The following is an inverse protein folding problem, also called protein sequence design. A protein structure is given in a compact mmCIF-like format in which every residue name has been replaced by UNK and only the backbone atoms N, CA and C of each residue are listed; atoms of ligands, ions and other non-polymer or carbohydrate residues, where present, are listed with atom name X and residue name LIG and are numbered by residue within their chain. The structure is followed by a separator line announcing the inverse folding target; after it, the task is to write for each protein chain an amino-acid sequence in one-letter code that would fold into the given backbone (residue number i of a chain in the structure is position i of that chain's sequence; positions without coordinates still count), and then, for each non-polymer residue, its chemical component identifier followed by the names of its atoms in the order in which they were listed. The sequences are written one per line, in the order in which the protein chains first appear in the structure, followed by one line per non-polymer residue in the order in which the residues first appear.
data_IF_951455914363
#
_entry.id   IF_951455914363
#
_cell.length_a   1.000
_cell.length_b   1.000
_cell.length_c   1.000
_cell.angle_alpha   90.00
_cell.angle_beta   90.00
_cell.angle_gamma   90.00
#
_symmetry.space_group_name_H-M   'P 1'
#
loop_
_entity.id
_entity.type
_entity.pdbx_description
1 polymer ?
#
# COMPACT_ATOMS: atom_id res chain seq x y z
N UNK A 1 1.01 28.80 5.97
CA UNK A 1 1.86 28.66 4.78
C UNK A 1 1.15 27.90 4.00
N UNK A 2 1.21 28.32 2.53
CA UNK A 2 0.58 27.35 1.42
C UNK A 2 1.66 26.67 1.25
N UNK A 3 1.73 25.01 1.75
CA UNK A 3 3.11 24.15 1.30
C UNK A 3 2.55 23.68 -0.19
N UNK A 4 3.34 24.02 -1.12
CA UNK A 4 3.43 23.25 -2.32
C UNK A 4 4.16 22.30 -2.86
N UNK A 5 3.58 21.13 -3.00
CA UNK A 5 4.24 19.84 -3.70
C UNK A 5 4.47 19.86 -4.73
N UNK A 6 5.79 18.72 -4.86
CA UNK A 6 6.20 18.96 -6.19
C UNK A 6 4.92 19.53 -7.66
N UNK A 7 5.52 20.47 -8.14
CA UNK A 7 4.95 20.85 -9.51
C UNK A 7 3.86 21.82 -9.38
N UNK A 8 3.57 22.92 -8.78
CA UNK A 8 2.71 23.78 -8.15
C UNK A 8 1.19 23.27 -8.22
N UNK A 9 0.58 21.68 -7.42
CA UNK A 9 0.05 20.64 -7.28
C UNK A 9 -0.58 20.82 -5.61
N UNK A 10 -2.00 21.26 -5.13
CA UNK A 10 -2.26 21.96 -4.20
C UNK A 10 -1.40 20.06 -3.29
N UNK A 11 -1.20 20.24 -1.75
CA UNK A 11 -0.67 19.35 -1.06
C UNK A 11 -2.17 18.35 -0.90
N UNK A 12 -1.52 17.20 -0.97
CA UNK A 12 -3.18 16.09 -0.59
C UNK A 12 -3.12 16.09 0.79
N UNK A 13 -4.93 16.30 0.52
CA UNK A 13 -5.74 16.22 1.86
C UNK A 13 -4.95 15.50 3.09
N UNK A 14 -4.96 14.41 2.54
CA UNK A 14 -4.19 13.20 3.63
C UNK A 14 -2.80 13.55 4.16
N UNK A 15 -1.99 14.06 2.90
CA UNK A 15 -0.58 14.78 3.75
C UNK A 15 -0.42 16.21 4.72
N UNK A 16 -1.79 17.38 4.47
CA UNK A 16 -2.26 17.88 5.52
C UNK A 16 -2.91 17.70 6.96
N UNK A 17 -3.83 16.32 6.38
CA UNK A 17 -4.29 15.52 7.82
C UNK A 17 -2.96 15.14 8.58
N UNK A 18 -1.71 14.55 7.90
CA UNK A 18 -0.76 14.08 8.69
C UNK A 18 0.44 14.83 8.78
N UNK A 19 0.50 16.40 8.79
CA UNK A 19 0.92 17.19 9.17
C UNK A 19 0.49 17.85 9.98
N UNK A 20 -0.39 18.11 10.10
CA UNK A 20 -1.91 18.47 11.18
C UNK A 20 -1.53 17.40 12.76
N UNK A 21 -1.21 16.36 12.69
CA UNK A 21 -1.32 15.29 13.57
C UNK A 21 0.15 15.11 14.23
N UNK A 22 1.47 15.14 13.02
CA UNK A 22 2.68 15.26 13.65
C UNK A 22 3.33 16.56 14.66
N UNK A 23 2.67 17.93 13.56
CA UNK A 23 2.20 18.80 14.50
C UNK A 23 2.07 19.54 16.28
N UNK A 24 0.94 18.14 16.39
CA UNK A 24 0.29 18.05 17.22
C UNK A 24 0.85 17.23 18.46
N UNK A 25 1.73 16.15 17.50
CA UNK A 25 2.13 15.69 18.69
C UNK A 25 4.03 15.79 19.02
N UNK A 26 4.56 16.78 18.32
CA UNK A 26 5.48 17.36 17.89
C UNK A 26 5.25 18.40 19.64
N UNK A 27 4.17 19.43 19.16
CA UNK A 27 4.08 20.20 20.54
C UNK A 27 3.45 19.46 21.96
N UNK A 28 3.39 18.07 22.18
CA UNK A 28 2.95 17.69 23.38
C UNK A 28 4.65 17.12 23.78
N UNK A 29 5.06 16.17 22.70
CA UNK A 29 6.25 16.02 23.13
C UNK A 29 7.33 16.99 23.70
N UNK A 30 7.30 18.19 22.99
CA UNK A 30 8.21 19.15 23.18
C UNK A 30 7.94 19.76 24.60
N UNK A 31 6.74 19.75 25.05
CA UNK A 31 6.22 20.43 26.42
C UNK A 31 6.37 18.94 27.47
N UNK A 32 6.57 18.07 27.06
CA UNK A 32 6.96 16.37 27.71
C UNK A 32 8.53 16.68 27.83
N UNK A 33 9.09 16.88 27.49
CA UNK A 33 10.61 17.15 27.33
C UNK A 33 11.53 18.31 27.38
N UNK A 34 10.87 19.28 27.92
CA UNK A 34 11.23 20.72 28.35
C UNK A 34 12.00 20.84 29.50
N UNK A 35 11.78 19.87 30.48
CA UNK A 35 12.62 19.24 31.42
C UNK A 35 13.83 18.87 31.11
N UNK A 36 14.02 18.19 30.30
CA UNK A 36 15.41 17.34 29.50
C UNK A 36 16.12 18.11 28.85
N UNK A 37 15.87 19.52 28.14
CA UNK A 37 16.73 20.07 28.07
C UNK A 37 17.14 19.86 26.56
N UNK A 38 16.29 19.22 25.67
CA UNK A 38 16.47 18.61 24.57
C UNK A 38 16.04 19.73 23.23
N UNK A 39 17.31 19.86 22.22
CA UNK A 39 17.47 21.40 21.00
C UNK A 39 16.11 20.36 20.36
N UNK A 40 14.95 20.95 19.80
CA UNK A 40 13.98 21.70 18.74
C UNK A 40 14.34 20.01 17.43
N UNK A 41 15.68 20.25 17.17
CA UNK A 41 16.20 19.11 16.35
C UNK A 41 15.81 17.48 16.71
N UNK A 42 16.77 17.79 17.85
CA UNK A 42 16.54 16.44 18.68
C UNK A 42 15.44 15.84 18.62
N UNK A 43 13.85 17.09 19.64
CA UNK A 43 13.06 16.18 19.37
C UNK A 43 12.23 15.96 18.16
N UNK A 44 12.68 16.48 16.91
CA UNK A 44 11.97 15.92 15.61
C UNK A 44 12.57 14.95 15.20
N UNK A 45 14.15 14.83 15.53
CA UNK A 45 14.86 13.32 15.03
C UNK A 45 14.08 12.22 15.55
N UNK A 46 13.95 11.93 17.31
CA UNK A 46 13.71 11.31 18.18
C UNK A 46 11.96 10.97 17.67
N UNK A 47 11.37 12.06 17.20
CA UNK A 47 9.75 11.53 16.97
C UNK A 47 10.34 10.75 15.21
N UNK A 48 10.80 10.99 14.92
CA UNK A 48 10.48 10.36 13.45
C UNK A 48 11.21 8.78 13.61
N UNK A 49 12.24 9.07 14.27
CA UNK A 49 12.85 7.80 14.38
C UNK A 49 11.87 6.95 15.04
N UNK A 50 11.47 7.26 15.99
CA UNK A 50 10.45 6.39 16.97
C UNK A 50 8.93 5.87 15.73
N UNK A 51 8.83 6.98 14.83
CA UNK A 51 7.86 7.07 14.03
C UNK A 51 8.03 5.85 12.89
N UNK A 52 9.52 5.97 12.64
CA UNK A 52 9.91 5.26 11.89
C UNK A 52 9.90 3.65 11.77
N UNK A 53 10.97 3.17 13.08
CA UNK A 53 10.98 2.17 13.99
C UNK A 53 9.36 1.10 13.92
N UNK A 54 8.14 1.56 14.73
CA UNK A 54 6.83 1.08 14.86
C UNK A 54 6.11 1.28 13.48
N UNK A 55 6.35 2.28 12.55
CA UNK A 55 5.56 1.60 11.10
C UNK A 55 6.41 0.76 10.54
N UNK A 56 7.62 0.67 10.67
CA UNK A 56 8.57 -0.50 10.03
C UNK A 56 7.84 -1.96 10.83
N UNK A 57 8.36 -2.29 12.35
CA UNK A 57 7.68 -3.01 12.59
C UNK A 57 6.44 -3.66 12.17
N UNK A 58 5.42 -2.63 12.28
CA UNK A 58 3.99 -3.32 11.78
C UNK A 58 3.74 -3.24 10.58
N UNK A 59 4.54 -3.04 9.71
CA UNK A 59 4.81 -3.13 7.79
C UNK A 59 5.23 -5.10 7.92
N UNK A 60 6.42 -5.44 8.70
CA UNK A 60 6.48 -6.53 8.44
C UNK A 60 6.48 -7.30 9.57
N UNK A 61 5.02 -7.10 10.17
CA UNK A 61 4.56 -7.78 11.26
C UNK A 61 5.35 -8.43 12.59
N UNK A 62 6.56 -7.63 12.96
CA UNK A 62 7.52 -8.06 13.75
C UNK A 62 6.49 -8.36 15.40
N UNK A 63 7.22 -9.29 15.80
CA UNK A 63 7.15 -9.70 16.87
C UNK A 63 7.33 -8.74 18.13
N UNK A 64 6.88 -8.21 19.48
CA UNK A 64 7.18 -7.92 20.57
C UNK A 64 8.68 -8.14 21.30
N UNK A 65 9.04 -9.31 20.99
CA UNK A 65 10.16 -9.90 21.40
C UNK A 65 11.51 -9.44 20.86
N UNK A 66 10.95 -9.81 19.46
CA UNK A 66 12.36 -9.55 18.24
C UNK A 66 12.36 -7.85 18.28
N UNK A 67 11.55 -6.70 18.08
CA UNK A 67 11.54 -5.54 18.53
C UNK A 67 12.19 -5.21 19.54
N UNK A 68 11.75 -5.75 20.71
CA UNK A 68 12.39 -5.25 22.24
C UNK A 68 13.88 -5.46 21.99
N UNK A 69 14.21 -6.76 21.06
CA UNK A 69 16.09 -6.72 21.01
C UNK A 69 16.29 -5.81 19.87
N UNK A 70 16.15 -5.17 19.05
CA UNK A 70 16.34 -4.59 18.09
C UNK A 70 16.22 -3.65 18.75
N UNK A 71 15.31 -3.03 19.57
CA UNK A 71 15.87 -1.22 20.06
C UNK A 71 16.82 -2.02 21.38
N UNK A 72 17.41 -2.74 21.79
CA UNK A 72 18.59 -2.75 22.68
C UNK A 72 19.60 -3.30 21.92
N UNK A 73 19.98 -3.39 20.81
CA UNK A 73 20.88 -3.39 20.05
C UNK A 73 21.21 -1.58 19.68
N UNK A 74 20.10 -1.13 19.20
CA UNK A 74 19.95 0.32 19.03
C UNK A 74 20.81 1.07 20.05
N UNK A 75 20.96 0.29 21.57
CA UNK A 75 21.39 1.27 22.78
C UNK A 75 20.58 1.49 23.92
N UNK A 76 18.87 1.41 23.08
CA UNK A 76 18.01 1.95 24.41
C UNK A 76 18.31 0.79 25.63
N UNK A 77 17.98 1.42 26.95
CA UNK A 77 17.95 0.68 28.25
C UNK A 77 16.43 0.19 28.11
N UNK A 78 16.65 -1.43 28.74
CA UNK A 78 15.56 -2.55 28.69
C UNK A 78 14.47 -2.15 28.97
N UNK A 79 14.02 -1.44 29.87
CA UNK A 79 12.98 -0.64 30.33
C UNK A 79 12.24 0.31 29.56
N UNK A 80 12.60 0.79 28.87
CA UNK A 80 12.14 1.79 27.08
C UNK A 80 12.27 0.53 26.64
N UNK A 81 12.80 0.04 26.20
CA UNK A 81 12.34 -0.95 24.98
C UNK A 81 11.27 -1.83 25.21
N UNK A 82 11.03 -2.17 26.54
CA UNK A 82 10.05 -3.41 26.82
C UNK A 82 8.72 -1.99 27.19
N UNK A 83 8.77 -1.06 27.32
CA UNK A 83 7.57 -0.11 27.01
C UNK A 83 7.29 0.08 26.00
N UNK A 84 8.09 0.08 25.09
CA UNK A 84 7.81 0.79 23.65
C UNK A 84 7.28 -0.83 23.13
N UNK A 85 7.52 -1.61 23.25
CA UNK A 85 6.96 -3.09 22.56
C UNK A 85 5.48 -2.98 23.18
N UNK A 86 5.43 -2.54 24.52
CA UNK A 86 3.90 -2.95 25.04
C UNK A 86 2.93 -2.29 24.31
N UNK A 87 3.22 -0.97 24.38
CA UNK A 87 2.51 0.25 23.95
C UNK A 87 2.47 -0.26 22.32
N UNK A 88 3.39 -0.95 21.14
CA UNK A 88 3.14 -1.45 19.93
C UNK A 88 2.39 -2.38 19.77
N UNK A 89 2.42 -3.63 20.87
CA UNK A 89 1.19 -4.72 21.14
C UNK A 89 -0.34 -4.62 20.61
N UNK A 90 -0.25 -3.34 21.81
CA UNK A 90 -1.79 -2.67 21.89
C UNK A 90 -2.24 -1.90 20.54
N UNK A 91 -1.41 -1.22 20.20
CA UNK A 91 -2.18 -0.45 19.00
C UNK A 91 -1.43 -1.25 17.75
N UNK A 92 -0.60 -2.54 17.49
CA UNK A 92 -0.65 -2.96 16.08
C UNK A 92 -1.35 -3.47 14.87
N UNK A 93 -2.83 -3.72 15.59
CA UNK A 93 -4.14 -3.82 14.55
C UNK A 93 -3.97 -2.32 13.98
N UNK A 94 -4.59 -1.52 15.05
CA UNK A 94 -4.82 -0.27 14.48
C UNK A 94 -4.44 0.23 13.31
N UNK A 95 -2.53 0.07 13.59
CA UNK A 95 -1.62 0.90 12.85
C UNK A 95 -1.52 0.05 11.79
N UNK A 96 -1.89 -1.17 11.68
CA UNK A 96 -1.85 -2.27 10.34
C UNK A 96 -2.67 -1.36 9.58
N UNK A 97 -3.90 -1.67 10.18
CA UNK A 97 -5.42 -1.15 9.66
C UNK A 97 -4.74 0.19 8.65
N UNK A 98 -4.44 1.09 9.25
CA UNK A 98 -4.37 2.29 9.36
C UNK A 98 -3.00 2.05 7.70
N UNK A 99 -2.08 1.88 8.29
CA UNK A 99 -1.26 1.39 7.17
C UNK A 99 -1.81 0.74 6.21
N UNK A 100 -2.20 -0.26 5.68
CA UNK A 100 -2.93 -0.76 4.75
C UNK A 100 -4.24 0.05 4.31
N UNK A 101 -4.97 1.17 5.14
CA UNK A 101 -6.11 1.95 4.30
C UNK A 101 -4.82 2.76 3.35
N UNK A 102 -3.78 3.26 3.96
CA UNK A 102 -2.67 4.21 3.03
C UNK A 102 -1.40 3.86 2.27
N UNK A 103 -1.33 2.39 2.13
CA UNK A 103 -0.67 1.37 1.60
C UNK A 103 -1.40 1.91 0.27
N UNK A 104 -0.72 1.83 -1.48
CA UNK A 104 -1.28 1.77 -2.78
C UNK A 104 -1.74 0.70 -2.78
N UNK A 105 -3.25 0.75 -2.93
CA UNK A 105 -3.71 -0.52 -3.31
C UNK A 105 -3.59 -0.65 -4.84
N UNK A 106 -3.45 -2.12 -5.17
CA UNK A 106 -3.48 -2.43 -6.35
C UNK A 106 -4.77 -2.53 -6.47
N UNK A 107 -5.74 -2.21 -7.73
CA UNK A 107 -6.85 -2.24 -8.26
C UNK A 107 -7.29 -3.91 -8.30
N UNK A 108 -8.36 -4.36 -7.32
CA UNK A 108 -8.75 -5.60 -7.41
C UNK A 108 -9.30 -5.93 -8.97
N UNK A 109 -9.91 -7.11 -9.40
CA UNK A 109 -10.14 -7.29 -10.23
C UNK A 109 -11.97 -8.30 -9.46
N UNK A 110 -12.76 -7.45 -9.54
CA UNK A 110 -14.08 -7.74 -8.98
C UNK A 110 -14.71 -8.97 -9.57
N UNK A 111 -15.29 -8.86 -11.24
CA UNK A 111 -15.60 -10.51 -11.99
C UNK A 111 -14.64 -10.11 -13.43
N UNK A 112 -14.74 -11.33 -14.36
CA UNK A 112 -14.59 -11.53 -15.37
C UNK A 112 -15.67 -12.18 -16.05
N UNK A 113 -16.03 -11.54 -17.04
CA UNK A 113 -16.79 -12.22 -18.40
C UNK A 113 -15.86 -12.85 -19.78
N UNK A 114 -16.52 -13.34 -20.51
CA UNK A 114 -15.69 -14.01 -21.22
C UNK A 114 -17.10 -14.22 -22.27
N UNK A 115 -16.60 -13.68 -23.64
CA UNK A 115 -17.64 -14.55 -24.78
C UNK A 115 -16.50 -14.84 -26.16
N UNK A 116 -17.06 -15.85 -27.29
CA UNK A 116 -16.20 -15.76 -28.14
C UNK A 116 -17.21 -15.05 -29.33
N UNK A 117 -16.90 -14.56 -30.26
CA UNK A 117 -17.41 -13.53 -31.08
C UNK A 117 -16.93 -14.46 -32.56
N UNK A 118 -17.95 -14.86 -33.62
CA UNK A 118 -17.17 -15.30 -34.69
C UNK A 118 -17.55 -14.42 -35.91
N UNK A 119 -16.26 -13.68 -36.32
CA UNK A 119 -16.03 -12.80 -37.17
C UNK A 119 -16.32 -13.56 -38.89
N UNK A 120 -17.02 -12.64 -39.34
CA UNK A 120 -17.58 -13.20 -40.79
C UNK A 120 -16.97 -12.57 -41.91
N UNK A 121 -16.84 -11.70 -41.73
CA UNK A 121 -16.43 -10.59 -42.80
C UNK A 121 -15.77 -9.45 -42.14
N UNK A 122 -15.02 -8.79 -42.64
CA UNK A 122 -14.30 -7.47 -42.07
C UNK A 122 -14.03 -6.63 -43.59
N UNK A 123 -14.38 -4.89 -43.24
CA UNK A 123 -14.26 -4.28 -44.56
C UNK A 123 -12.99 -4.16 -45.34
N UNK A 124 -11.67 -4.66 -45.01
CA UNK A 124 -10.36 -4.87 -46.17
C UNK A 124 -10.31 -6.23 -46.51
N UNK A 125 -11.01 -7.57 -45.41
CA UNK A 125 -10.84 -8.52 -46.09
C UNK A 125 -12.38 -9.49 -46.61
N UNK A 126 -12.43 -9.91 -47.47
CA UNK A 126 -13.98 -10.27 -48.11
C UNK A 126 -14.28 -12.14 -47.22
N UNK A 127 -13.14 -12.82 -46.39
CA UNK A 127 -13.68 -13.44 -45.76
C UNK A 127 -13.09 -13.99 -44.38
N UNK A 128 -13.22 -13.23 -43.32
CA UNK A 128 -12.43 -13.55 -42.23
C UNK A 128 -12.95 -14.60 -41.33
N UNK A 129 -12.86 -16.15 -41.17
CA UNK A 129 -13.28 -16.68 -40.96
C UNK A 129 -12.66 -16.77 -39.65
N UNK A 130 -12.77 -16.18 -38.99
CA UNK A 130 -11.78 -16.60 -37.69
C UNK A 130 -12.05 -15.94 -36.01
N UNK A 131 -12.03 -16.74 -35.21
CA UNK A 131 -12.80 -16.76 -33.91
C UNK A 131 -12.16 -15.58 -32.79
N UNK A 132 -12.97 -14.91 -32.60
CA UNK A 132 -12.45 -13.26 -31.86
C UNK A 132 -12.97 -14.17 -30.67
N UNK A 133 -11.88 -13.97 -28.75
CA UNK A 133 -12.36 -14.08 -27.88
C UNK A 133 -12.49 -12.14 -27.34
N UNK A 134 -13.36 -12.10 -26.79
CA UNK A 134 -14.14 -11.09 -25.72
C UNK A 134 -14.18 -11.19 -24.54
N UNK A 135 -12.97 -10.44 -23.51
CA UNK A 135 -12.82 -10.55 -22.36
C UNK A 135 -13.34 -9.06 -21.81
N UNK A 136 -14.03 -9.00 -20.57
CA UNK A 136 -14.67 -7.69 -19.95
C UNK A 136 -14.21 -7.82 -18.50
N UNK A 137 -13.53 -7.77 -17.90
CA UNK A 137 -12.83 -7.07 -16.54
C UNK A 137 -13.69 -6.11 -16.19
N UNK A 138 -14.01 -6.24 -14.50
CA UNK A 138 -14.46 -5.69 -13.67
C UNK A 138 -13.98 -5.02 -12.59
N UNK A 139 -12.70 -3.87 -12.77
CA UNK A 139 -11.83 -3.48 -11.94
C UNK A 139 -12.20 -2.67 -11.28
N UNK A 140 -12.32 -3.12 -9.37
CA UNK A 140 -12.38 -1.47 -8.54
C UNK A 140 -10.90 -1.15 -8.22
N UNK A 141 -10.88 -0.42 -8.24
CA UNK A 141 -9.79 1.02 -6.76
C UNK A 141 -9.97 0.43 -5.93
N UNK A 142 -10.98 0.30 -5.14
CA UNK A 142 -11.04 0.20 -3.75
C UNK A 142 -12.53 -0.49 -3.43
N UNK A 143 -12.64 -1.21 -2.83
CA UNK A 143 -13.85 -2.11 -2.13
C UNK A 143 -15.41 -1.57 -2.17
N UNK A 144 -15.66 -0.15 -2.09
CA UNK A 144 -16.56 0.97 -2.15
C UNK A 144 -16.25 1.97 -3.19
N UNK A 145 -15.46 1.49 -4.39
CA UNK A 145 -15.36 2.61 -5.19
C UNK A 145 -15.67 1.55 -6.65
N UNK A 146 -16.68 2.53 -7.83
CA UNK A 146 -17.34 2.39 -8.84
C UNK A 146 -16.42 1.36 -9.54
N UNK A 147 -16.72 0.14 -10.23
CA UNK A 147 -16.21 -0.86 -11.06
C UNK A 147 -15.76 -0.59 -12.27
N UNK A 148 -14.51 0.03 -12.72
CA UNK A 148 -14.44 0.00 -13.97
C UNK A 148 -14.22 -1.07 -14.98
N UNK A 149 -15.02 -0.98 -15.81
CA UNK A 149 -15.21 -2.30 -16.88
C UNK A 149 -13.96 -2.23 -17.74
N UNK A 150 -12.73 -3.09 -18.13
CA UNK A 150 -12.11 -3.03 -18.86
C UNK A 150 -12.49 -4.53 -20.05
N UNK A 151 -13.03 -3.55 -21.30
CA UNK A 151 -12.91 -4.62 -22.55
C UNK A 151 -11.92 -5.29 -23.35
N UNK A 152 -11.71 -6.38 -23.63
CA UNK A 152 -10.20 -6.44 -23.74
C UNK A 152 -10.76 -7.09 -25.18
N UNK A 153 -10.28 -7.25 -26.60
CA UNK A 153 -10.63 -8.49 -28.03
C UNK A 153 -9.19 -8.61 -28.29
N UNK A 154 -9.50 -10.48 -28.24
CA UNK A 154 -8.22 -11.12 -28.44
C UNK A 154 -8.18 -12.20 -29.65
N UNK A 155 -7.53 -12.15 -30.33
CA UNK A 155 -6.97 -13.39 -31.13
C UNK A 155 -7.05 -14.93 -30.28
N UNK A 156 -7.34 -16.28 -31.24
CA UNK A 156 -7.36 -17.11 -30.64
C UNK A 156 -5.42 -17.38 -30.14
N UNK A 157 -5.03 -17.17 -30.87
CA UNK A 157 -3.53 -17.15 -30.53
C UNK A 157 -2.89 -16.25 -29.21
N UNK A 158 -3.37 -14.82 -28.94
CA UNK A 158 -3.11 -14.49 -28.26
C UNK A 158 -3.68 -14.51 -26.96
N UNK A 159 -4.98 -15.21 -26.72
CA UNK A 159 -5.43 -15.37 -26.04
C UNK A 159 -4.53 -16.84 -25.14
N UNK A 160 -4.04 -17.91 -25.91
CA UNK A 160 -3.61 -18.40 -25.51
C UNK A 160 -1.89 -18.26 -24.87
N UNK A 161 -1.42 -17.22 -25.42
CA UNK A 161 -0.15 -16.41 -24.77
C UNK A 161 -0.73 -15.57 -23.61
N UNK A 162 -1.92 -15.39 -23.42
CA UNK A 162 -2.01 -14.86 -22.40
C UNK A 162 -2.60 -15.76 -20.49
N UNK A 163 -3.42 -17.02 -21.54
CA UNK A 163 -3.57 -18.15 -20.64
C UNK A 163 -1.92 -18.85 -20.07
N UNK A 164 -1.17 -19.32 -20.75
CA UNK A 164 0.55 -19.21 -20.47
C UNK A 164 1.08 -18.43 -19.25
N UNK A 165 1.03 -17.28 -19.79
CA UNK A 165 2.17 -16.13 -18.99
C UNK A 165 0.61 -16.21 -17.35
N UNK A 166 -0.26 -16.11 -17.37
CA UNK A 166 -1.09 -15.94 -16.46
C UNK A 166 -1.20 -17.30 -15.32
N UNK A 167 -0.64 -18.60 -15.78
CA UNK A 167 -0.43 -19.72 -15.18
C UNK A 167 0.97 -19.81 -14.48
N UNK A 168 2.11 -19.43 -15.48
CA UNK A 168 3.16 -19.05 -14.97
C UNK A 168 3.09 -17.79 -13.92
N UNK A 169 2.72 -16.82 -13.77
CA UNK A 169 2.58 -15.93 -13.05
C UNK A 169 1.61 -16.52 -11.74
N UNK A 170 0.56 -17.07 -11.43
CA UNK A 170 -0.33 -18.20 -10.41
C UNK A 170 1.13 -19.28 -10.26
N UNK A 171 1.76 -19.80 -10.96
CA UNK A 171 3.28 -20.79 -10.30
C UNK A 171 4.11 -19.93 -9.19
N UNK A 172 4.31 -18.68 -9.61
CA UNK A 172 5.48 -17.69 -8.96
C UNK A 172 4.67 -17.44 -7.55
N UNK A 173 3.45 -16.68 -7.67
CA UNK A 173 2.81 -16.52 -6.65
C UNK A 173 2.38 -17.49 -5.27
N UNK A 174 2.13 -19.04 -5.65
CA UNK A 174 2.76 -19.81 -4.96
C UNK A 174 3.38 -20.29 -4.52
N UNK A 175 4.33 -19.93 -4.82
CA UNK A 175 5.89 -20.62 -4.33
C UNK A 175 6.34 -18.87 -3.37
N UNK A 176 5.50 -18.27 -3.51
CA UNK A 176 5.98 -17.16 -2.73
C UNK A 176 5.04 -16.73 -1.02
N UNK A 177 4.29 -17.93 -1.05
CA UNK A 177 3.53 -18.34 -0.16
C UNK A 177 3.84 -19.52 0.87
#
# INVERSE_FOLDING_TARGET
MRFRFCGDLDCPDWVLAEISTLAKIYEKVLKLTADARFESGDVKAMVAVLSFILSSAAKHSVDGESLSSELQQLGLPKEHAACLCRCYEEKQSSLQEHLRACSLRVNRLASAGWRVDYILRSSLLKTVEEPMVRLRLEVAAAPDAPAQVVALSLSADKFQVLLAELKQAQILMSSLG
#
